data_IF_144154629984
#
_entry.id   IF_144154629984
#
_cell.length_a   1.000
_cell.length_b   1.000
_cell.length_c   1.000
_cell.angle_alpha   90.00
_cell.angle_beta   90.00
_cell.angle_gamma   90.00
#
_symmetry.space_group_name_H-M   'P 1'
#
loop_
_entity.id
_entity.type
_entity.pdbx_description
1 polymer ?
#
# COMPACT_ATOMS: atom_id res chain seq x y z
N UNK A 1 -6.85 12.90 -7.21
CA UNK A 1 -6.69 13.27 -8.65
C UNK A 1 -6.52 15.03 -7.97
N UNK A 2 -6.34 15.52 -8.43
CA UNK A 2 -5.12 17.32 -8.55
C UNK A 2 -3.71 17.05 -8.14
N UNK A 3 -3.46 17.84 -7.06
CA UNK A 3 -1.79 17.85 -6.89
C UNK A 3 -1.62 16.89 -5.80
N UNK A 4 -2.45 15.72 -5.67
CA UNK A 4 -1.82 15.08 -4.52
C UNK A 4 -0.72 13.85 -4.85
N UNK A 5 -0.33 14.17 -5.66
CA UNK A 5 1.30 13.13 -5.98
C UNK A 5 2.55 13.95 -5.84
N UNK A 6 2.20 15.56 -5.75
CA UNK A 6 3.24 15.88 -5.14
C UNK A 6 2.96 16.23 -3.52
N UNK A 7 2.14 16.43 -2.75
CA UNK A 7 1.24 17.12 -1.84
C UNK A 7 1.21 15.79 -0.97
N UNK A 8 0.83 14.91 -1.68
CA UNK A 8 0.47 13.92 -0.45
C UNK A 8 1.22 13.03 -0.18
N UNK A 9 1.62 13.69 1.39
CA UNK A 9 2.79 12.78 2.60
C UNK A 9 2.24 11.61 3.07
N UNK A 10 3.26 10.79 3.66
CA UNK A 10 3.31 9.37 4.47
C UNK A 10 3.86 9.58 5.49
N UNK A 11 3.08 10.07 6.89
CA UNK A 11 4.04 9.49 8.28
C UNK A 11 4.56 8.34 8.50
N UNK A 12 5.72 7.74 9.26
CA UNK A 12 5.71 7.05 9.85
C UNK A 12 6.73 7.26 11.19
N UNK A 13 6.66 6.28 12.29
CA UNK A 13 7.30 7.33 13.21
C UNK A 13 7.56 5.49 13.70
N UNK A 14 9.22 5.80 14.43
CA UNK A 14 10.11 4.45 14.66
C UNK A 14 9.57 4.39 15.92
N UNK A 15 9.34 5.30 17.23
CA UNK A 15 9.04 5.24 18.25
C UNK A 15 10.26 5.32 19.29
N UNK A 16 11.45 5.80 18.24
CA UNK A 16 12.23 6.96 19.40
C UNK A 16 12.22 8.09 19.15
N UNK A 17 13.00 9.14 20.17
CA UNK A 17 12.93 10.51 19.54
C UNK A 17 13.56 11.24 18.50
N UNK A 18 13.17 12.36 17.15
CA UNK A 18 13.68 12.31 16.50
C UNK A 18 12.94 11.32 15.31
N UNK A 19 12.59 10.70 15.26
CA UNK A 19 12.54 8.90 14.58
C UNK A 19 11.01 9.11 13.68
N UNK A 20 10.92 10.30 13.08
CA UNK A 20 9.78 10.85 12.31
C UNK A 20 9.91 10.52 10.75
N UNK A 21 9.81 9.68 9.78
CA UNK A 21 9.86 10.41 8.26
C UNK A 21 8.79 10.27 7.84
N UNK A 22 8.73 11.24 7.33
CA UNK A 22 7.97 11.86 6.01
C UNK A 22 8.66 11.53 4.65
N UNK A 23 7.55 10.72 3.74
CA UNK A 23 7.85 10.69 2.46
C UNK A 23 6.62 11.20 1.53
N UNK A 24 6.95 11.86 0.50
CA UNK A 24 6.07 12.05 -0.55
C UNK A 24 5.23 10.98 -1.44
N UNK A 25 4.04 10.98 -1.92
CA UNK A 25 3.71 10.02 -2.71
C UNK A 25 4.31 9.56 -4.08
N UNK A 26 4.51 10.70 -4.65
CA UNK A 26 5.56 10.76 -5.79
C UNK A 26 7.14 10.06 -5.23
N UNK A 27 7.62 9.72 -4.10
CA UNK A 27 8.98 9.16 -3.77
C UNK A 27 8.49 7.69 -4.00
N UNK A 28 7.50 7.65 -2.83
CA UNK A 28 7.14 6.15 -2.36
C UNK A 28 6.71 5.37 -3.68
N UNK A 29 5.88 5.93 -4.70
CA UNK A 29 5.64 5.31 -6.07
C UNK A 29 6.71 4.68 -6.60
N UNK A 30 7.66 5.66 -6.73
CA UNK A 30 8.97 5.22 -7.51
C UNK A 30 9.56 3.92 -6.66
N UNK A 31 9.78 3.55 -5.50
CA UNK A 31 10.67 3.02 -4.50
C UNK A 31 9.69 1.56 -4.81
N UNK A 32 8.43 1.89 -4.06
CA UNK A 32 7.67 0.76 -3.66
C UNK A 32 5.96 0.91 -3.81
N UNK A 33 5.82 1.00 -5.20
CA UNK A 33 4.51 1.35 -5.28
C UNK A 33 3.12 -0.22 -4.72
N UNK A 34 3.55 -0.80 -3.81
CA UNK A 34 2.86 -1.83 -3.48
C UNK A 34 2.33 -1.28 -2.42
N UNK A 35 3.54 -0.64 -1.43
CA UNK A 35 3.22 -0.20 -0.13
C UNK A 35 2.07 1.22 -0.19
N UNK A 36 1.65 1.97 -1.05
CA UNK A 36 0.70 2.32 -1.08
C UNK A 36 -0.81 2.29 -1.32
N UNK A 37 -0.67 0.64 -1.89
CA UNK A 37 -1.86 0.34 -2.44
C UNK A 37 -2.40 -0.29 -1.13
N UNK A 38 -1.36 -1.09 -0.48
CA UNK A 38 -1.47 -1.92 0.90
C UNK A 38 -1.43 -1.02 2.27
N UNK A 39 -1.14 -0.30 2.10
CA UNK A 39 -1.25 1.26 3.03
C UNK A 39 -3.04 1.78 3.05
N UNK A 40 -3.22 2.41 1.61
CA UNK A 40 -4.79 2.16 1.08
C UNK A 40 -5.67 1.31 1.88
N UNK A 41 -5.60 -0.01 1.44
CA UNK A 41 -6.16 -1.25 1.82
C UNK A 41 -6.38 -1.32 3.24
N UNK A 42 -5.47 -1.50 4.10
CA UNK A 42 -5.45 -1.42 5.39
C UNK A 42 -5.97 -0.64 6.54
N UNK A 43 -6.36 0.90 5.41
CA UNK A 43 -6.93 2.32 6.38
C UNK A 43 -8.36 1.64 5.92
N UNK A 44 -8.92 1.41 5.08
CA UNK A 44 -9.99 0.83 4.44
C UNK A 44 -11.09 -0.38 5.38
N UNK A 45 -9.78 -1.23 6.21
CA UNK A 45 -10.23 -2.51 7.11
C UNK A 45 -10.93 -1.82 8.18
N UNK A 46 -11.66 -2.72 8.83
CA UNK A 46 -12.35 -2.55 10.26
C UNK A 46 -10.93 -2.81 11.38
N UNK A 47 -10.49 -2.15 11.84
CA UNK A 47 -9.42 -2.03 13.01
C UNK A 47 -10.00 -3.38 13.97
N UNK A 48 -9.69 -4.59 13.88
CA UNK A 48 -9.56 -5.76 14.16
C UNK A 48 -8.95 -7.17 14.43
N UNK A 49 -9.01 -8.19 14.92
CA UNK A 49 -8.15 -9.22 14.84
C UNK A 49 -8.31 -9.60 13.14
N UNK A 50 -9.18 -9.75 13.00
CA UNK A 50 -9.49 -10.52 11.77
C UNK A 50 -8.94 -9.04 9.80
N UNK A 51 -8.49 -7.65 10.59
CA UNK A 51 -7.74 -6.95 9.73
C UNK A 51 -6.40 -7.75 8.92
N UNK A 52 -5.26 -7.87 9.89
CA UNK A 52 -4.18 -8.47 9.62
C UNK A 52 -4.15 -9.81 8.75
N UNK A 53 -4.97 -10.49 9.35
CA UNK A 53 -4.83 -12.07 8.19
C UNK A 53 -6.22 -11.74 6.94
N UNK A 54 -6.92 -10.52 6.77
CA UNK A 54 -7.64 -10.03 5.72
C UNK A 54 -6.10 -9.36 4.99
N UNK A 55 -5.86 -8.89 5.50
CA UNK A 55 -3.95 -7.92 4.64
C UNK A 55 -3.48 -8.69 4.14
N UNK A 56 -3.06 -10.01 4.72
CA UNK A 56 -2.32 -10.99 4.13
C UNK A 56 -2.81 -11.59 3.02
N UNK A 57 -4.26 -11.76 2.36
CA UNK A 57 -4.55 -12.30 1.66
C UNK A 57 -4.34 -11.19 0.12
N UNK A 58 -3.78 -9.99 0.50
CA UNK A 58 -3.80 -9.07 -0.36
C UNK A 58 -2.38 -8.88 -1.45
N UNK A 59 -2.13 -9.60 -2.32
CA UNK A 59 -1.43 -9.57 -3.16
C UNK A 59 -1.24 -8.76 -4.08
N UNK A 60 -0.58 -7.50 -4.43
CA UNK A 60 -0.74 -6.19 -4.89
C UNK A 60 0.99 -6.64 -5.86
N UNK A 61 1.08 -6.32 -7.29
CA UNK A 61 2.20 -6.41 -8.18
C UNK A 61 1.83 -4.88 -8.77
N UNK A 62 3.56 -4.05 -9.02
CA UNK A 62 4.19 -3.30 -9.78
C UNK A 62 3.92 -3.21 -11.61
N UNK A 63 3.65 -4.82 -11.60
CA UNK A 63 3.89 -4.81 -13.22
C UNK A 63 2.74 -5.76 -13.31
N UNK A 64 2.59 -6.16 -15.15
CA UNK A 64 1.54 -6.98 -15.70
C UNK A 64 1.99 -8.56 -15.14
N UNK A 65 3.19 -8.73 -15.08
CA UNK A 65 3.70 -10.48 -14.71
C UNK A 65 3.42 -10.77 -13.39
N UNK A 66 2.59 -11.56 -12.90
CA UNK A 66 2.52 -11.73 -11.48
C UNK A 66 2.31 -13.32 -11.71
N UNK A 67 2.77 -14.40 -10.69
CA UNK A 67 3.07 -15.36 -10.84
C UNK A 67 1.82 -16.45 -10.43
N UNK A 68 0.28 -15.87 -10.62
CA UNK A 68 -0.98 -16.13 -10.02
C UNK A 68 -1.82 -15.73 -11.05
N UNK A 69 -1.21 -15.36 -12.28
CA UNK A 69 -2.04 -15.40 -13.97
C UNK A 69 -2.95 -16.05 -14.07
N UNK A 70 -2.72 -17.43 -13.78
CA UNK A 70 -3.09 -18.59 -14.13
C UNK A 70 -4.84 -18.91 -13.06
N UNK A 71 -4.86 -17.93 -11.91
CA UNK A 71 -5.77 -18.53 -10.87
C UNK A 71 -6.49 -17.42 -10.85
N UNK A 72 -6.97 -16.31 -12.04
CA UNK A 72 -7.53 -15.42 -11.99
C UNK A 72 -8.27 -15.23 -13.42
N UNK A 73 -9.25 -16.43 -13.08
CA UNK A 73 -10.25 -16.69 -14.96
C UNK A 73 -11.00 -15.26 -14.92
N UNK A 74 -11.20 -14.26 -15.25
CA UNK A 74 -12.49 -13.51 -15.69
C UNK A 74 -13.63 -14.49 -15.78
N UNK A 75 -14.13 -14.60 -15.11
CA UNK A 75 -15.33 -14.98 -15.12
C UNK A 75 -16.44 -13.64 -15.56
N UNK A 76 -16.36 -14.00 -17.15
CA UNK A 76 -17.16 -12.86 -17.82
C UNK A 76 -19.05 -13.11 -17.81
#
# INVERSE_FOLDING_TARGET
TGKKEDEKEYDQYSGYQGGRKVETFKNIMLRDPEKIIRHAVSGMLPKNKHRDPRLARLHVYPGENYPYADKFKSNK
#
